data_IF_110311410037
#
_entry.id   IF_110311410037
#
_cell.length_a   1.000
_cell.length_b   1.000
_cell.length_c   1.000
_cell.angle_alpha   90.00
_cell.angle_beta   90.00
_cell.angle_gamma   90.00
#
_symmetry.space_group_name_H-M   'P 1'
#
loop_
_entity.id
_entity.type
_entity.pdbx_description
1 polymer ?
#
# COMPACT_ATOMS: atom_id res chain seq x y z
N UNK A 1 23.72 -24.11 13.75
CA UNK A 1 24.27 -23.45 14.94
C UNK A 1 23.17 -23.11 16.19
N UNK A 2 23.37 -22.97 17.33
CA UNK A 2 21.95 -23.02 18.49
C UNK A 2 21.99 -21.59 18.19
N UNK A 3 20.81 -20.91 18.05
CA UNK A 3 20.28 -19.56 17.96
C UNK A 3 19.71 -19.60 19.35
N UNK A 4 20.66 -18.42 20.06
CA UNK A 4 20.13 -18.41 21.73
C UNK A 4 18.85 -17.51 21.61
N UNK A 5 17.62 -18.42 21.58
CA UNK A 5 16.40 -18.18 21.41
C UNK A 5 15.69 -18.16 22.95
N UNK A 6 15.06 -17.42 23.12
CA UNK A 6 14.17 -17.28 24.48
C UNK A 6 13.69 -19.09 24.58
N UNK A 7 13.62 -18.94 26.05
CA UNK A 7 13.03 -20.69 26.37
C UNK A 7 11.65 -20.78 25.30
N UNK A 8 10.61 -19.95 25.73
CA UNK A 8 9.47 -20.04 25.26
C UNK A 8 9.32 -19.96 23.81
N UNK A 9 10.16 -19.16 22.95
CA UNK A 9 9.96 -19.07 21.69
C UNK A 9 10.56 -20.25 21.23
N UNK A 10 11.93 -21.30 21.44
CA UNK A 10 11.84 -22.25 21.14
C UNK A 10 10.93 -23.60 21.14
N UNK A 11 10.18 -23.54 22.32
CA UNK A 11 9.05 -24.51 22.20
C UNK A 11 8.16 -23.99 21.02
N UNK A 12 7.71 -22.51 20.79
CA UNK A 12 6.77 -22.54 19.75
C UNK A 12 7.61 -23.05 18.56
N UNK A 13 8.65 -22.40 18.38
CA UNK A 13 9.26 -22.75 16.61
C UNK A 13 9.92 -24.67 16.70
N UNK A 14 9.33 -25.42 17.89
CA UNK A 14 9.29 -26.52 17.78
C UNK A 14 8.13 -26.90 17.20
N UNK A 15 6.96 -26.49 17.90
CA UNK A 15 6.15 -27.00 17.48
C UNK A 15 5.44 -26.93 16.22
N UNK A 16 5.76 -25.32 15.68
CA UNK A 16 5.83 -25.33 14.41
C UNK A 16 6.65 -25.87 13.52
N UNK A 17 7.76 -26.11 13.63
CA UNK A 17 8.70 -27.32 12.95
C UNK A 17 7.89 -28.65 12.82
N UNK A 18 7.53 -28.97 13.94
CA UNK A 18 6.61 -30.64 14.21
C UNK A 18 5.11 -30.38 12.74
N UNK A 19 4.79 -29.31 13.12
CA UNK A 19 3.32 -29.09 12.30
C UNK A 19 4.00 -29.20 10.65
N UNK A 20 4.66 -28.25 10.42
CA UNK A 20 5.48 -28.56 9.06
C UNK A 20 6.00 -29.36 8.79
N UNK A 21 6.49 -30.52 9.50
CA UNK A 21 7.21 -32.03 9.26
C UNK A 21 6.30 -32.46 8.69
N UNK A 22 5.08 -32.68 9.78
CA UNK A 22 4.04 -33.38 9.83
C UNK A 22 3.10 -33.34 8.51
N UNK A 23 3.30 -32.29 8.24
CA UNK A 23 2.05 -32.22 6.76
C UNK A 23 2.96 -31.90 5.29
N UNK A 24 4.39 -31.57 5.31
CA UNK A 24 4.74 -31.88 3.82
C UNK A 24 6.05 -33.37 3.97
N UNK A 25 6.04 -33.32 4.90
CA UNK A 25 7.19 -34.58 5.40
C UNK A 25 8.77 -34.26 5.32
N UNK A 26 9.82 -34.67 5.79
CA UNK A 26 11.00 -34.67 5.74
C UNK A 26 11.64 -34.89 4.27
N UNK A 27 11.54 -35.48 3.02
CA UNK A 27 12.17 -35.32 2.11
C UNK A 27 12.12 -33.86 1.64
N UNK A 28 10.62 -33.87 1.72
CA UNK A 28 10.19 -32.37 0.59
C UNK A 28 10.87 -30.89 1.41
N UNK A 29 10.72 -31.04 2.76
CA UNK A 29 11.76 -30.00 3.67
C UNK A 29 12.87 -30.05 3.42
N UNK A 30 13.57 -30.71 3.10
CA UNK A 30 15.39 -31.02 2.71
C UNK A 30 15.63 -31.15 1.32
N UNK A 31 14.02 -30.99 0.35
CA UNK A 31 14.63 -31.24 -1.17
C UNK A 31 15.11 -29.33 -1.53
N UNK A 32 15.76 -29.40 -2.39
CA UNK A 32 16.15 -27.81 -3.16
C UNK A 32 15.05 -27.71 -3.64
N UNK A 33 14.67 -26.39 -3.08
CA UNK A 33 13.54 -25.45 -3.46
C UNK A 33 14.03 -24.60 -4.50
N UNK A 34 13.81 -24.15 -5.98
CA UNK A 34 14.10 -23.75 -6.75
C UNK A 34 13.49 -22.23 -6.81
N UNK A 35 13.89 -21.03 -6.38
CA UNK A 35 12.49 -19.87 -6.31
C UNK A 35 13.03 -19.16 -7.57
N UNK A 36 13.56 -19.51 -8.43
CA UNK A 36 13.96 -18.86 -9.42
C UNK A 36 13.32 -19.46 -11.38
N UNK A 37 12.67 -20.80 -10.53
CA UNK A 37 12.15 -21.53 -12.00
C UNK A 37 10.77 -20.71 -12.38
N UNK A 38 10.15 -19.62 -12.00
CA UNK A 38 9.20 -19.00 -13.08
C UNK A 38 9.49 -17.80 -13.49
N UNK A 39 8.51 -17.70 -14.92
CA UNK A 39 8.99 -16.93 -15.61
C UNK A 39 8.66 -15.38 -15.54
N UNK A 40 9.13 -14.60 -15.89
CA UNK A 40 9.14 -12.70 -15.44
C UNK A 40 8.20 -12.58 -16.90
N UNK A 41 7.47 -13.40 -18.10
CA UNK A 41 6.72 -12.77 -18.84
C UNK A 41 7.58 -12.94 -20.52
N UNK A 42 7.07 -12.85 -21.74
CA UNK A 42 7.38 -13.65 -22.87
C UNK A 42 7.82 -12.06 -23.22
N UNK A 43 7.15 -10.84 -23.24
CA UNK A 43 7.92 -9.56 -24.14
C UNK A 43 9.06 -8.94 -22.78
N UNK A 44 9.73 -8.04 -23.48
CA UNK A 44 11.37 -7.16 -22.77
C UNK A 44 10.82 -5.95 -22.15
N UNK A 45 9.48 -5.67 -21.86
CA UNK A 45 8.59 -4.44 -21.37
C UNK A 45 8.27 -4.96 -20.38
N UNK A 46 7.41 -6.30 -20.21
CA UNK A 46 7.09 -7.18 -19.22
C UNK A 46 7.54 -7.31 -18.17
N UNK A 47 9.01 -7.91 -18.72
CA UNK A 47 10.27 -8.56 -17.77
C UNK A 47 11.24 -7.59 -17.71
N UNK A 48 11.04 -6.43 -17.75
CA UNK A 48 11.97 -5.24 -17.62
C UNK A 48 11.11 -4.94 -16.01
N UNK A 49 9.43 -4.77 -16.20
CA UNK A 49 8.22 -4.11 -15.51
C UNK A 49 8.59 -5.06 -14.24
N UNK A 50 8.80 -6.71 -14.45
CA UNK A 50 8.68 -7.35 -13.01
C UNK A 50 9.76 -7.71 -12.57
N UNK A 51 11.33 -7.42 -13.30
CA UNK A 51 12.43 -7.18 -12.55
C UNK A 51 12.49 -6.31 -11.49
N UNK A 52 11.59 -4.98 -12.21
CA UNK A 52 11.63 -3.90 -11.71
C UNK A 52 10.69 -3.88 -10.12
N UNK A 53 9.96 -4.01 -10.17
CA UNK A 53 8.57 -4.62 -9.10
C UNK A 53 9.19 -5.41 -8.14
N UNK A 54 9.57 -6.54 -8.36
CA UNK A 54 10.54 -7.40 -7.89
C UNK A 54 11.79 -6.60 -6.96
N UNK A 55 12.80 -5.99 -7.29
CA UNK A 55 13.36 -5.40 -6.49
C UNK A 55 13.04 -3.91 -5.63
N UNK A 56 12.23 -3.53 -5.91
CA UNK A 56 11.36 -2.85 -5.21
C UNK A 56 10.27 -3.03 -4.30
N UNK A 57 10.42 -4.53 -3.81
CA UNK A 57 9.36 -5.29 -3.08
C UNK A 57 7.87 -4.55 -3.23
N UNK A 58 7.53 -4.69 -4.91
CA UNK A 58 6.11 -4.04 -5.05
C UNK A 58 5.04 -5.30 -5.75
N UNK A 59 5.05 -6.46 -5.27
CA UNK A 59 4.60 -7.55 -5.71
C UNK A 59 3.55 -7.95 -4.45
N UNK A 60 2.06 -8.19 -4.28
CA UNK A 60 1.17 -8.68 -2.96
C UNK A 60 1.89 -10.29 -2.87
N UNK A 61 2.74 -10.30 -2.68
CA UNK A 61 3.20 -11.84 -2.63
C UNK A 61 4.01 -11.91 -1.20
N UNK A 62 3.89 -12.51 0.11
CA UNK A 62 4.58 -12.36 0.85
C UNK A 62 5.97 -12.82 1.04
N UNK A 63 6.67 -13.61 0.03
CA UNK A 63 7.89 -14.10 -0.46
C UNK A 63 9.09 -12.98 -1.24
N UNK A 64 8.08 -11.73 -1.66
CA UNK A 64 9.01 -10.52 -2.21
C UNK A 64 9.57 -10.31 -0.80
N UNK A 65 9.55 -10.36 0.19
CA UNK A 65 10.27 -10.14 1.56
C UNK A 65 11.41 -11.04 1.57
N UNK A 66 11.56 -11.81 1.25
CA UNK A 66 12.78 -13.08 0.99
C UNK A 66 13.81 -12.44 0.60
N UNK A 67 13.34 -12.21 -0.93
CA UNK A 67 14.52 -11.65 -1.57
C UNK A 67 13.63 -11.66 -3.03
N UNK A 68 14.54 -11.00 -4.37
CA UNK A 68 14.15 -11.05 -5.40
C UNK A 68 13.83 -11.96 -6.38
N UNK A 69 13.03 -12.92 -5.62
CA UNK A 69 13.04 -14.18 -6.86
C UNK A 69 11.95 -14.60 -7.54
N UNK A 70 11.92 -14.96 -8.53
CA UNK A 70 10.79 -14.80 -9.75
C UNK A 70 9.75 -15.44 -9.27
N UNK A 71 9.50 -16.64 -8.28
CA UNK A 71 8.43 -16.71 -7.60
C UNK A 71 7.24 -15.73 -7.14
N UNK A 72 8.23 -14.59 -6.73
CA UNK A 72 7.42 -13.76 -5.93
C UNK A 72 6.78 -12.27 -7.22
N UNK A 73 6.74 -13.10 -7.82
CA UNK A 73 6.19 -11.95 -9.46
C UNK A 73 5.15 -12.18 -9.40
N UNK A 74 4.39 -12.12 -8.51
CA UNK A 74 3.05 -12.06 -8.73
C UNK A 74 2.10 -11.43 -7.67
N UNK A 75 0.91 -11.27 -7.37
CA UNK A 75 -0.12 -10.68 -6.99
C UNK A 75 -0.83 -11.59 -6.17
N UNK A 76 -1.06 -12.98 -5.70
CA UNK A 76 -1.73 -14.08 -5.28
C UNK A 76 -2.50 -13.72 -3.78
N UNK A 77 -1.90 -12.63 -3.65
CA UNK A 77 -2.90 -12.19 -1.88
C UNK A 77 -4.36 -12.27 -2.28
N UNK A 78 -4.76 -13.33 -1.44
CA UNK A 78 -6.56 -13.05 -1.32
C UNK A 78 -6.71 -12.43 0.00
N UNK A 79 -8.32 -12.28 0.31
CA UNK A 79 -9.24 -12.26 1.28
C UNK A 79 -8.74 -13.55 1.72
N UNK A 80 -9.14 -14.40 3.37
CA UNK A 80 -9.80 -14.95 3.55
C UNK A 80 -10.84 -15.62 3.31
N UNK A 81 -11.45 -16.67 4.06
CA UNK A 81 -12.77 -17.37 3.62
C UNK A 81 -13.45 -16.18 4.86
N UNK A 82 -14.69 -15.31 4.79
CA UNK A 82 -15.69 -14.71 5.68
C UNK A 82 -16.48 -15.28 6.01
N UNK A 83 -17.17 -15.05 7.46
CA UNK A 83 -18.32 -16.19 8.08
C UNK A 83 -19.28 -14.51 8.33
N UNK A 84 -20.36 -14.72 7.59
CA UNK A 84 -21.47 -13.77 8.12
C UNK A 84 -22.75 -14.36 7.63
N UNK A 85 -23.57 -13.41 7.73
CA UNK A 85 -25.15 -13.96 7.71
C UNK A 85 -25.34 -13.91 6.07
N UNK A 86 -26.45 -15.00 5.71
CA UNK A 86 -26.82 -15.15 4.66
C UNK A 86 -26.83 -14.54 3.16
N UNK A 87 -27.65 -13.21 4.27
CA UNK A 87 -27.88 -12.21 2.83
C UNK A 87 -26.98 -10.72 3.07
N UNK A 88 -25.68 -11.77 3.49
CA UNK A 88 -24.33 -10.98 3.42
C UNK A 88 -24.12 -11.32 2.03
N UNK A 89 -23.68 -10.69 0.79
CA UNK A 89 -23.54 -11.03 -0.36
C UNK A 89 -21.46 -10.92 -0.27
N UNK A 90 -20.86 -11.02 -1.49
CA UNK A 90 -19.65 -11.06 -1.18
C UNK A 90 -18.69 -10.00 -1.12
N UNK A 91 -19.30 -8.58 -0.91
CA UNK A 91 -18.93 -7.31 -1.38
C UNK A 91 -17.48 -7.05 -0.45
N UNK A 92 -17.41 -7.89 0.23
CA UNK A 92 -15.50 -7.50 0.92
C UNK A 92 -14.59 -8.19 -0.44
N UNK A 93 -15.13 -9.34 -0.95
CA UNK A 93 -14.53 -10.00 -1.63
C UNK A 93 -14.33 -8.80 -3.38
N UNK A 94 -15.31 -8.57 -3.45
CA UNK A 94 -15.23 -7.54 -4.46
C UNK A 94 -14.74 -5.94 -4.19
N UNK A 95 -14.67 -5.93 -3.42
CA UNK A 95 -14.04 -4.23 -2.76
C UNK A 95 -12.48 -4.51 -2.63
N UNK A 96 -12.12 -5.78 -2.14
CA UNK A 96 -10.57 -5.81 -2.27
C UNK A 96 -10.23 -6.56 -3.79
N UNK A 97 -10.63 -6.60 -4.23
CA UNK A 97 -10.73 -6.96 -5.59
C UNK A 97 -10.32 -5.70 -6.83
N UNK A 98 -10.94 -4.61 -6.12
CA UNK A 98 -10.66 -3.49 -7.15
C UNK A 98 -9.94 -2.66 -6.38
N UNK A 99 -9.98 -2.46 -5.30
CA UNK A 99 -8.60 -2.15 -4.17
C UNK A 99 -7.06 -3.08 -4.30
N UNK A 100 -6.81 -4.06 -5.06
CA UNK A 100 -6.11 -5.08 -5.49
C UNK A 100 -5.69 -4.29 -7.05
N UNK A 101 -6.74 -3.97 -7.81
CA UNK A 101 -6.38 -3.80 -9.19
C UNK A 101 -6.61 -2.57 -9.38
N UNK A 102 -6.84 -1.46 -8.00
CA UNK A 102 -6.01 -0.35 -8.12
C UNK A 102 -4.70 -0.16 -7.74
N UNK A 103 -4.12 -1.12 -7.02
CA UNK A 103 -2.65 -0.85 -6.42
C UNK A 103 -1.54 -1.29 -7.63
N UNK A 104 -2.14 -2.11 -8.41
CA UNK A 104 -1.10 -3.03 -9.46
C UNK A 104 -1.45 -1.98 -10.90
N UNK A 105 -2.35 -1.38 -11.13
CA UNK A 105 -2.45 0.08 -12.16
C UNK A 105 -1.72 1.24 -11.47
N UNK A 106 -1.56 1.85 -10.37
CA UNK A 106 -0.54 2.68 -9.24
C UNK A 106 0.89 1.96 -9.70
N UNK A 107 1.17 0.69 -9.44
CA UNK A 107 2.68 0.21 -9.63
C UNK A 107 3.25 0.15 -10.89
N UNK A 108 2.11 -0.10 -11.68
CA UNK A 108 2.51 -0.26 -13.82
C UNK A 108 2.61 1.42 -13.77
N UNK A 109 2.00 1.94 -13.33
CA UNK A 109 1.77 3.64 -13.72
C UNK A 109 3.27 4.04 -12.79
N UNK A 110 3.84 3.93 -12.19
CA UNK A 110 4.71 4.60 -11.47
C UNK A 110 5.72 3.99 -12.28
N UNK A 111 6.18 2.91 -12.69
CA UNK A 111 7.04 2.34 -13.50
C UNK A 111 7.36 3.10 -14.86
N UNK A 112 6.12 3.05 -15.38
CA UNK A 112 6.55 3.68 -17.04
C UNK A 112 6.57 5.13 -16.48
N UNK A 113 6.12 5.89 -15.42
CA UNK A 113 6.60 6.99 -15.11
C UNK A 113 8.49 7.21 -14.83
N UNK A 114 8.83 6.32 -14.22
CA UNK A 114 10.11 6.43 -13.67
C UNK A 114 11.14 5.80 -14.75
N UNK A 115 10.85 4.86 -15.52
CA UNK A 115 11.70 4.19 -16.48
C UNK A 115 11.09 4.77 -18.09
N UNK A 116 9.64 5.39 -17.95
CA UNK A 116 9.75 6.10 -19.39
C UNK A 116 11.11 7.07 -19.75
N UNK A 117 11.23 7.49 -21.12
CA UNK A 117 11.44 8.42 -21.32
C UNK A 117 11.39 9.12 -22.79
N UNK A 118 12.10 9.76 -23.19
CA UNK A 118 11.81 10.47 -24.72
C UNK A 118 10.53 11.81 -24.55
N UNK A 119 9.78 12.35 -25.97
CA UNK A 119 8.64 12.72 -26.11
C UNK A 119 7.82 11.53 -26.13
N UNK A 120 6.64 11.98 -25.37
CA UNK A 120 5.49 10.95 -25.69
C UNK A 120 4.54 11.86 -26.55
N UNK A 121 3.54 10.80 -27.68
CA UNK A 121 2.72 11.69 -28.21
C UNK A 121 1.70 11.96 -27.59
N UNK A 122 1.51 12.06 -26.78
CA UNK A 122 0.12 12.58 -25.96
C UNK A 122 0.83 13.78 -26.13
N UNK A 123 2.15 14.18 -25.67
CA UNK A 123 2.55 15.61 -25.23
C UNK A 123 2.79 16.37 -26.79
N UNK A 124 2.71 16.17 -27.78
CA UNK A 124 2.51 16.67 -29.26
C UNK A 124 1.63 17.64 -29.34
N UNK A 125 1.83 18.80 -29.51
CA UNK A 125 1.52 20.02 -29.88
C UNK A 125 0.67 20.76 -28.73
N UNK A 126 0.56 20.36 -27.39
CA UNK A 126 0.32 21.03 -26.07
C UNK A 126 1.28 21.82 -25.76
N UNK A 127 0.71 22.96 -26.17
CA UNK A 127 1.21 24.54 -26.23
C UNK A 127 1.25 24.62 -24.68
N UNK A 128 2.15 24.69 -24.32
CA UNK A 128 2.66 25.33 -22.37
C UNK A 128 3.63 26.56 -22.16
N UNK A 129 3.30 27.21 -21.31
CA UNK A 129 4.11 28.92 -21.11
C UNK A 129 5.87 27.84 -20.62
N UNK A 130 6.43 28.53 -21.08
CA UNK A 130 7.82 28.46 -20.15
C UNK A 130 7.78 29.53 -18.87
N UNK A 131 7.74 29.19 -17.85
CA UNK A 131 7.85 29.65 -16.43
C UNK A 131 9.43 30.04 -15.98
N UNK A 132 9.98 29.64 -16.47
CA UNK A 132 11.71 29.62 -16.45
C UNK A 132 12.59 29.73 -14.96
N UNK A 133 11.61 28.21 -14.82
CA UNK A 133 12.01 27.62 -13.63
C UNK A 133 12.34 26.28 -13.62
N UNK A 134 12.01 25.82 -15.30
CA UNK A 134 12.63 24.25 -15.60
C UNK A 134 11.45 23.71 -14.80
N UNK A 135 10.08 23.66 -14.82
CA UNK A 135 8.85 22.33 -14.63
C UNK A 135 9.54 21.34 -16.01
N UNK A 136 8.95 20.34 -14.83
CA UNK A 136 8.53 19.21 -16.04
C UNK A 136 7.18 18.69 -15.92
N UNK A 137 7.10 19.10 -17.51
CA UNK A 137 5.50 19.12 -18.09
C UNK A 137 5.56 17.46 -19.26
N UNK A 138 5.23 16.58 -18.41
CA UNK A 138 5.39 15.33 -19.83
C UNK A 138 4.50 13.96 -19.20
N UNK A 139 3.96 13.04 -20.39
CA UNK A 139 2.79 11.82 -19.71
C UNK A 139 3.65 11.56 -18.46
N UNK A 140 4.86 11.51 -18.56
CA UNK A 140 5.91 10.28 -17.68
C UNK A 140 5.69 10.99 -16.14
N UNK A 141 5.74 12.47 -15.73
CA UNK A 141 5.25 12.61 -14.54
C UNK A 141 4.06 12.52 -14.69
N UNK A 142 3.33 12.97 -14.97
CA UNK A 142 1.35 12.59 -15.42
C UNK A 142 1.15 10.98 -14.47
N UNK A 143 2.14 10.12 -15.15
CA UNK A 143 1.92 8.58 -15.05
C UNK A 143 2.47 8.57 -13.00
N UNK A 144 3.44 9.32 -13.01
CA UNK A 144 3.95 8.97 -11.50
C UNK A 144 2.92 10.05 -10.60
N UNK A 145 2.21 10.96 -11.19
CA UNK A 145 1.05 11.71 -10.27
C UNK A 145 -0.10 10.65 -10.62
N UNK A 146 -0.59 9.95 -11.21
CA UNK A 146 -1.58 8.92 -11.10
C UNK A 146 -0.91 7.73 -10.48
N UNK A 147 0.04 7.15 -10.18
CA UNK A 147 0.21 6.22 -9.35
C UNK A 147 0.49 6.66 -7.64
N UNK A 148 0.84 8.37 -7.54
CA UNK A 148 0.95 8.98 -6.16
C UNK A 148 -0.97 8.67 -5.51
N UNK A 149 -1.84 9.44 -6.35
CA UNK A 149 -3.13 9.44 -6.21
C UNK A 149 -3.73 8.59 -5.64
N UNK A 150 -3.31 7.19 -6.57
CA UNK A 150 -4.36 6.10 -6.51
C UNK A 150 -3.69 5.19 -5.22
N UNK A 151 -2.47 5.42 -5.12
CA UNK A 151 -1.82 4.41 -4.00
C UNK A 151 -2.13 5.20 -2.36
N UNK A 152 -2.55 6.18 -2.69
CA UNK A 152 -2.69 7.60 -1.39
C UNK A 152 -4.28 7.16 -1.10
N UNK A 153 -5.61 7.01 -2.15
CA UNK A 153 -6.65 6.63 -2.03
C UNK A 153 -6.95 5.09 -1.65
N UNK A 154 -5.71 4.01 -1.21
CA UNK A 154 -6.01 2.85 -0.84
C UNK A 154 -6.24 2.69 0.83
N UNK A 155 -5.23 4.06 1.73
CA UNK A 155 -5.36 3.92 2.84
C UNK A 155 -7.12 4.38 2.91
N UNK A 156 -7.74 5.37 2.10
CA UNK A 156 -8.86 5.42 2.95
C UNK A 156 -9.75 4.31 2.43
N UNK A 157 -9.94 3.87 1.39
CA UNK A 157 -10.28 2.41 1.16
C UNK A 157 -10.22 1.45 2.02
N UNK A 158 -8.77 1.35 2.40
CA UNK A 158 -8.80 0.47 3.78
C UNK A 158 -10.00 0.50 4.84
N UNK A 159 -9.82 2.12 5.20
CA UNK A 159 -10.80 2.88 6.20
C UNK A 159 -12.18 2.23 6.55
N UNK A 160 -12.80 2.74 4.76
CA UNK A 160 -13.93 1.98 4.60
C UNK A 160 -13.94 0.59 4.63
N UNK A 161 -13.51 -0.40 4.06
CA UNK A 161 -13.11 -1.45 4.49
C UNK A 161 -13.21 -2.13 6.19
N UNK A 162 -12.45 -1.40 7.01
CA UNK A 162 -12.45 -1.71 7.93
C UNK A 162 -13.59 -0.99 8.89
N UNK A 163 -13.97 -0.11 8.56
CA UNK A 163 -15.23 0.50 8.83
C UNK A 163 -16.72 -0.55 9.00
N UNK A 164 -16.79 -1.37 7.72
CA UNK A 164 -17.89 -1.70 7.41
C UNK A 164 -17.98 -3.53 8.20
N UNK A 165 -16.42 -4.18 7.62
CA UNK A 165 -16.01 -5.85 8.24
C UNK A 165 -16.09 -5.39 9.58
N UNK A 166 -15.71 -4.65 10.41
CA UNK A 166 -15.84 -4.35 11.93
C UNK A 166 -16.90 -3.77 12.48
N UNK A 167 -18.15 -3.39 11.96
CA UNK A 167 -19.06 -2.88 12.12
C UNK A 167 -19.31 -1.73 13.19
N UNK A 168 -18.31 -0.43 12.69
CA UNK A 168 -17.59 0.41 13.63
C UNK A 168 -18.39 1.62 13.55
N UNK A 169 -19.48 1.78 12.51
CA UNK A 169 -20.45 2.54 12.91
C UNK A 169 -20.44 4.44 12.30
N UNK A 170 -19.11 4.10 11.80
CA UNK A 170 -18.48 5.71 11.56
C UNK A 170 -19.84 5.85 10.34
N UNK A 171 -19.95 7.14 9.90
CA UNK A 171 -20.62 7.76 8.85
C UNK A 171 -19.78 7.69 7.93
N UNK A 172 -20.14 7.16 7.02
CA UNK A 172 -19.44 7.43 5.54
C UNK A 172 -18.32 8.47 5.39
N UNK A 173 -19.28 9.92 5.05
CA UNK A 173 -18.53 11.34 4.87
C UNK A 173 -16.92 11.17 5.12
N UNK A 174 -17.12 10.44 6.77
CA UNK A 174 -16.49 10.91 7.89
C UNK A 174 -15.28 9.80 8.32
N UNK A 175 -15.45 8.61 7.49
CA UNK A 175 -14.19 7.43 7.45
C UNK A 175 -12.81 8.18 6.49
N UNK A 176 -11.79 8.32 7.23
CA UNK A 176 -10.63 8.39 7.46
C UNK A 176 -9.60 7.62 7.75
N UNK A 177 -8.71 7.63 7.24
CA UNK A 177 -7.62 6.12 7.36
C UNK A 177 -6.82 6.79 8.56
N UNK A 178 -7.01 7.98 9.08
CA UNK A 178 -6.28 8.95 10.00
C UNK A 178 -6.32 9.00 10.83
N UNK A 179 -8.39 8.79 11.39
CA UNK A 179 -8.87 9.02 12.78
C UNK A 179 -9.75 7.94 13.01
N UNK A 180 -10.21 6.84 11.95
CA UNK A 180 -10.67 5.23 12.03
C UNK A 180 -10.19 4.61 13.66
N UNK A 181 -9.29 5.16 14.34
CA UNK A 181 -8.42 4.70 15.61
C UNK A 181 -9.19 4.71 16.53
N UNK A 182 -9.59 6.51 16.75
CA UNK A 182 -9.76 7.03 17.59
C UNK A 182 -11.28 7.37 18.40
N UNK A 183 -11.64 7.33 19.39
CA UNK A 183 -12.62 7.22 19.56
C UNK A 183 -13.49 8.65 19.30
N UNK A 184 -14.54 8.99 18.90
CA UNK A 184 -15.20 10.13 17.64
C UNK A 184 -14.71 10.62 16.89
N UNK A 185 -13.80 10.01 16.39
CA UNK A 185 -12.67 10.02 15.55
C UNK A 185 -11.64 11.40 15.91
N UNK A 186 -11.63 11.28 17.02
CA UNK A 186 -11.16 12.18 17.96
C UNK A 186 -9.36 11.76 18.69
N UNK A 187 -8.14 11.93 18.72
CA UNK A 187 -6.87 11.74 19.28
C UNK A 187 -7.25 11.66 20.78
N UNK A 188 -7.55 13.06 21.16
CA UNK A 188 -7.59 13.62 22.23
C UNK A 188 -8.73 12.27 23.31
N UNK A 189 -9.63 11.58 22.89
CA UNK A 189 -10.39 10.69 23.44
C UNK A 189 -9.88 9.23 23.78
N UNK A 190 -8.60 9.05 22.98
CA UNK A 190 -7.77 7.62 22.82
C UNK A 190 -8.33 6.75 21.54
N UNK A 191 -7.55 5.44 21.81
CA UNK A 191 -8.34 4.57 20.90
C UNK A 191 -9.13 3.91 21.11
N UNK A 192 -10.00 3.78 20.10
CA UNK A 192 -11.16 2.80 20.00
C UNK A 192 -11.40 1.59 20.76
N UNK A 193 -12.09 1.13 21.63
CA UNK A 193 -12.07 0.15 22.25
C UNK A 193 -12.40 -1.57 21.03
N UNK A 194 -13.22 -0.75 20.53
CA UNK A 194 -14.00 -1.51 19.30
C UNK A 194 -12.82 -2.56 18.00
N UNK A 195 -11.60 -2.05 18.33
CA UNK A 195 -10.15 -2.36 17.52
C UNK A 195 -9.33 -2.87 18.96
N UNK A 196 -8.88 -1.83 19.69
CA UNK A 196 -7.89 -2.04 21.03
C UNK A 196 -8.34 -3.09 21.44
N UNK A 197 -9.34 -3.97 21.78
CA UNK A 197 -9.68 -5.32 22.23
C UNK A 197 -9.52 -6.57 22.02
N UNK A 198 -9.20 -6.16 20.65
CA UNK A 198 -8.78 -7.66 19.90
C UNK A 198 -7.63 -8.00 20.22
N UNK A 199 -7.24 -9.24 19.87
CA UNK A 199 -6.56 -10.09 19.80
C UNK A 199 -5.59 -10.07 18.21
N UNK A 200 -5.51 -8.82 17.84
CA UNK A 200 -5.15 -8.54 16.04
C UNK A 200 -4.15 -7.95 15.99
N UNK A 201 -2.88 -8.14 15.87
CA UNK A 201 -1.47 -7.85 15.69
C UNK A 201 -1.62 -6.95 14.44
N UNK A 202 -2.71 -7.09 13.25
CA UNK A 202 -2.40 -6.59 11.80
C UNK A 202 -3.55 -5.51 11.87
N UNK A 203 -4.31 -5.33 12.80
CA UNK A 203 -4.73 -4.03 12.65
C UNK A 203 -3.56 -2.99 14.02
N UNK A 204 -2.64 -3.75 14.60
CA UNK A 204 -1.66 -2.63 15.41
C UNK A 204 -0.81 -2.23 14.34
N UNK A 205 -0.54 -2.61 13.10
CA UNK A 205 0.37 -3.03 12.38
C UNK A 205 -0.47 -1.91 11.22
N UNK A 206 -1.51 -1.99 11.09
CA UNK A 206 -2.26 -0.60 10.26
C UNK A 206 -2.38 0.62 11.12
N UNK A 207 -2.26 0.12 11.85
CA UNK A 207 -2.46 1.69 13.39
C UNK A 207 -1.40 2.38 12.76
N UNK A 208 -0.01 1.54 13.09
CA UNK A 208 1.18 2.20 12.93
C UNK A 208 1.46 2.68 11.43
N UNK A 209 1.08 2.42 10.12
CA UNK A 209 1.21 2.73 9.02
C UNK A 209 0.49 4.03 9.21
N UNK A 210 -1.08 4.32 9.88
CA UNK A 210 -1.72 5.36 9.95
C UNK A 210 -0.33 6.63 10.32
N UNK A 211 0.35 6.19 11.38
CA UNK A 211 1.30 7.26 12.10
C UNK A 211 2.50 7.50 11.22
N UNK A 212 2.98 6.44 10.38
CA UNK A 212 3.76 6.89 8.88
C UNK A 212 3.23 7.86 8.40
N UNK A 213 2.24 7.99 7.77
CA UNK A 213 1.64 8.45 6.86
C UNK A 213 1.07 10.34 7.52
N UNK A 214 0.79 10.14 9.00
CA UNK A 214 0.48 11.66 9.63
C UNK A 214 0.78 11.69 11.21
N UNK A 215 1.11 12.39 11.55
CA UNK A 215 0.86 13.16 13.03
C UNK A 215 0.73 14.49 13.20
N UNK A 216 -0.38 14.89 14.03
CA UNK A 216 -0.45 16.01 14.18
C UNK A 216 0.48 17.02 14.60
N UNK A 217 -0.37 18.46 14.44
CA UNK A 217 0.57 19.85 14.88
C UNK A 217 1.06 19.83 16.58
N UNK A 218 0.55 19.48 17.05
CA UNK A 218 1.27 19.30 18.50
C UNK A 218 2.76 19.71 18.96
N UNK A 219 3.12 18.08 17.61
CA UNK A 219 4.39 17.57 17.58
C UNK A 219 4.97 18.03 16.18
N UNK A 220 5.22 18.82 16.11
CA UNK A 220 5.68 19.47 14.60
C UNK A 220 7.20 19.25 14.64
N UNK A 221 7.51 19.45 15.58
CA UNK A 221 8.78 19.70 15.93
C UNK A 221 9.40 18.10 16.27
N UNK A 222 8.63 17.15 15.96
CA UNK A 222 9.02 15.56 16.31
C UNK A 222 8.04 14.80 15.02
N UNK A 223 8.04 15.56 14.23
CA UNK A 223 7.38 15.02 12.45
C UNK A 223 8.55 14.04 11.80
N UNK A 224 8.17 12.94 11.91
CA UNK A 224 9.48 12.53 10.54
C UNK A 224 9.01 13.19 9.57
N UNK A 225 10.20 13.88 8.86
CA UNK A 225 9.81 15.32 7.86
C UNK A 225 9.57 14.42 6.46
N UNK A 226 9.32 13.14 6.49
CA UNK A 226 8.31 12.22 5.35
C UNK A 226 7.16 12.51 5.03
N UNK A 227 6.77 11.98 6.21
CA UNK A 227 5.12 11.86 6.32
C UNK A 227 4.45 13.51 6.37
N UNK A 228 4.75 14.94 6.71
CA UNK A 228 4.18 16.20 5.93
C UNK A 228 4.35 16.22 4.93
N UNK A 229 5.67 15.51 4.03
CA UNK A 229 5.57 16.12 2.50
C UNK A 229 4.75 15.41 1.19
N UNK A 230 4.29 14.31 2.10
CA UNK A 230 3.73 13.52 1.73
C UNK A 230 1.97 13.73 1.77
N UNK A 231 1.67 14.06 2.88
CA UNK A 231 0.42 14.94 3.14
C UNK A 231 0.46 16.25 1.97
N UNK A 232 1.46 16.98 2.06
CA UNK A 232 1.52 18.23 1.29
C UNK A 232 1.64 18.20 -0.14
N UNK A 233 1.98 17.27 -0.38
CA UNK A 233 2.09 16.52 -1.99
C UNK A 233 0.57 16.43 -2.33
N UNK A 234 0.23 15.08 -1.73
CA UNK A 234 -1.08 14.59 -1.75
C UNK A 234 -2.20 15.91 -2.01
N UNK A 235 -2.16 17.11 -0.89
CA UNK A 235 -3.15 18.36 -0.83
C UNK A 235 -3.00 18.88 -1.99
N UNK A 236 -1.80 19.10 -2.74
CA UNK A 236 -1.36 20.44 -3.99
C UNK A 236 -1.67 18.82 -5.37
N UNK A 237 -1.71 18.02 -5.63
CA UNK A 237 -1.67 16.87 -6.20
C UNK A 237 -3.27 16.92 -6.42
N UNK A 238 -4.15 16.90 -5.59
CA UNK A 238 -5.62 16.62 -5.71
C UNK A 238 -6.72 17.93 -6.07
N UNK A 239 -5.79 19.00 -5.34
CA UNK A 239 -6.80 20.39 -4.97
C UNK A 239 -5.96 21.76 -5.01
N UNK A 240 -4.87 21.52 -5.59
CA UNK A 240 -3.63 22.84 -5.82
C UNK A 240 -3.17 22.69 -7.17
N UNK A 241 -1.44 23.36 -6.49
CA UNK A 241 -0.81 23.47 -7.94
C UNK A 241 0.64 22.97 -7.34
N UNK A 242 0.88 21.30 -7.71
CA UNK A 242 1.88 21.03 -7.47
C UNK A 242 2.88 21.05 -8.69
N UNK A 243 4.32 21.37 -8.67
CA UNK A 243 5.10 21.87 -9.74
C UNK A 243 6.26 21.07 -9.24
N UNK A 244 6.45 20.02 -9.97
CA UNK A 244 7.74 18.97 -10.32
C UNK A 244 8.75 19.79 -11.20
N UNK A 245 9.82 20.18 -10.86
CA UNK A 245 10.96 20.79 -11.04
C UNK A 245 11.99 19.32 -11.60
N UNK A 246 12.63 19.86 -12.58
CA UNK A 246 13.64 18.95 -13.43
C UNK A 246 15.13 18.81 -11.91
N UNK A 247 15.34 19.90 -11.18
CA UNK A 247 16.12 19.75 -10.13
C UNK A 247 15.39 20.40 -8.79
N UNK A 248 15.92 19.63 -7.40
CA UNK A 248 15.74 20.55 -6.44
C UNK A 248 15.42 21.63 -6.26
N UNK A 249 14.15 22.33 -5.78
CA UNK A 249 13.73 23.52 -5.39
C UNK A 249 15.09 23.94 -4.61
N UNK A 250 15.73 25.45 -5.17
CA UNK A 250 16.68 25.81 -4.40
C UNK A 250 15.93 26.50 -3.35
N UNK A 251 16.46 27.65 -2.25
CA UNK A 251 16.00 28.38 -1.27
C UNK A 251 15.21 29.21 -1.84
N UNK A 252 14.03 29.78 -0.96
CA UNK A 252 13.42 30.89 -1.60
C UNK A 252 14.54 32.51 -1.68
N UNK A 253 14.30 33.13 -2.98
CA UNK A 253 14.75 34.11 -3.47
C UNK A 253 15.42 35.31 -2.16
N UNK A 254 16.22 35.29 -1.57
CA UNK A 254 16.49 36.56 -0.69
C UNK A 254 15.47 37.91 -1.56
N UNK A 255 14.85 38.48 0.13
CA UNK A 255 13.76 39.77 0.01
C UNK A 255 13.93 40.69 -1.08
N UNK A 256 15.37 40.93 -1.35
CA UNK A 256 16.01 42.07 -2.61
C UNK A 256 16.21 41.64 -3.99
N UNK A 257 16.13 40.67 -3.87
CA UNK A 257 16.24 39.98 -5.17
C UNK A 257 15.65 39.97 -6.35
N UNK A 258 15.56 40.51 -7.66
CA UNK A 258 15.18 40.53 -8.77
C UNK A 258 14.23 39.61 -8.75
N UNK A 259 14.89 38.45 -8.83
CA UNK A 259 13.91 36.85 -8.47
C UNK A 259 12.96 36.52 -7.93
N UNK A 260 12.31 37.64 -6.84
CA UNK A 260 11.51 37.51 -5.81
C UNK A 260 10.08 38.08 -6.81
N UNK A 261 10.38 38.54 -7.73
CA UNK A 261 9.31 38.94 -8.54
C UNK A 261 8.33 37.71 -9.62
N UNK A 262 9.55 36.60 -9.65
CA UNK A 262 9.52 35.29 -9.99
C UNK A 262 9.32 34.05 -9.33
N UNK A 263 8.94 34.35 -8.12
CA UNK A 263 9.21 33.43 -7.58
C UNK A 263 7.40 33.44 -7.02
N UNK A 264 7.09 31.95 -7.72
CA UNK A 264 6.10 31.31 -7.80
C UNK A 264 5.49 31.28 -6.31
N UNK A 265 4.68 31.85 -5.42
CA UNK A 265 3.57 31.79 -4.48
C UNK A 265 2.66 30.68 -4.50
N UNK A 266 1.83 30.54 -5.49
CA UNK A 266 1.02 29.18 -5.58
C UNK A 266 1.09 27.70 -5.56
N UNK A 267 2.47 27.76 -6.13
CA UNK A 267 2.97 26.24 -6.32
C UNK A 267 3.32 25.73 -4.97
N UNK A 268 3.47 24.13 -4.31
CA UNK A 268 3.91 23.61 -3.95
C UNK A 268 5.04 23.19 -5.14
N UNK A 269 6.10 22.98 -4.68
CA UNK A 269 7.25 22.98 -5.83
C UNK A 269 8.04 21.50 -5.40
N UNK A 270 8.34 20.24 -5.91
CA UNK A 270 9.06 19.60 -5.76
C UNK A 270 10.13 18.70 -6.43
N UNK A 271 11.74 18.19 -6.60
CA UNK A 271 12.17 18.11 -7.23
C UNK A 271 11.77 16.65 -7.80
N UNK A 272 11.90 16.50 -9.35
CA UNK A 272 11.35 15.02 -9.82
C UNK A 272 11.82 13.80 -9.06
N UNK A 273 13.18 13.70 -8.90
CA UNK A 273 13.62 12.70 -8.46
C UNK A 273 13.05 12.36 -6.66
N UNK A 274 12.81 13.32 -5.77
CA UNK A 274 12.18 13.22 -4.79
C UNK A 274 10.79 12.83 -5.06
N UNK A 275 10.47 13.32 -5.71
CA UNK A 275 8.62 13.19 -5.89
C UNK A 275 8.74 11.57 -6.36
N UNK A 276 9.52 11.24 -7.16
CA UNK A 276 9.55 9.69 -7.61
C UNK A 276 9.46 9.00 -6.50
N UNK A 277 10.76 8.96 -5.71
CA UNK A 277 11.37 8.50 -4.63
C UNK A 277 9.79 8.69 -3.70
N UNK A 278 9.55 9.14 -3.23
CA UNK A 278 8.23 9.76 -2.11
C UNK A 278 6.73 8.83 -3.03
N UNK A 279 6.99 8.73 -4.05
CA UNK A 279 5.90 7.94 -5.09
C UNK A 279 6.16 6.47 -4.36
N UNK A 280 7.21 6.04 -4.89
CA UNK A 280 7.91 5.15 -4.77
C UNK A 280 7.39 4.36 -3.23
N UNK A 281 7.74 5.30 -1.95
CA UNK A 281 7.94 4.76 -0.33
C UNK A 281 6.38 4.53 -0.51
N UNK A 282 5.46 5.94 -0.69
CA UNK A 282 3.54 5.53 -1.01
C UNK A 282 3.77 4.57 -1.37
N UNK A 283 3.84 4.20 -2.35
CA UNK A 283 3.28 2.25 -3.21
C UNK A 283 3.82 1.77 -2.02
N UNK A 284 4.90 1.82 -1.49
CA UNK A 284 5.52 0.20 -0.19
C UNK A 284 4.36 0.24 0.91
N UNK A 285 4.53 1.32 1.28
CA UNK A 285 3.13 2.13 2.53
C UNK A 285 1.97 1.29 2.07
N UNK A 286 1.22 1.54 0.46
CA UNK A 286 0.21 0.71 0.46
C UNK A 286 0.09 -0.73 0.08
N UNK A 287 1.17 -1.22 -0.43
CA UNK A 287 1.41 -2.57 -0.49
C UNK A 287 1.17 -3.21 0.98
N UNK A 288 2.25 -2.76 2.05
CA UNK A 288 1.45 -2.95 3.54
C UNK A 288 0.96 -3.24 3.63
N UNK A 289 -0.21 -2.03 3.53
CA UNK A 289 -1.30 -1.30 3.85
C UNK A 289 -2.31 -2.80 3.39
N UNK A 290 -2.67 -3.35 2.06
CA UNK A 290 -3.01 -4.21 1.92
C UNK A 290 -2.71 -5.78 2.23
N UNK A 291 -1.82 -6.42 2.41
CA UNK A 291 -1.44 -6.96 3.06
C UNK A 291 -1.71 -7.34 4.84
N UNK A 292 -1.81 -6.19 5.32
CA UNK A 292 -1.73 -6.12 6.82
C UNK A 292 -3.48 -6.52 6.64
N UNK A 293 -4.29 -5.46 6.07
CA UNK A 293 -5.70 -5.80 5.68
C UNK A 293 -6.13 -7.31 5.52
N UNK A 294 -5.47 -7.45 4.34
CA UNK A 294 -5.46 -9.41 4.40
C UNK A 294 -5.55 -10.00 5.89
N UNK A 295 -4.62 -9.75 6.68
CA UNK A 295 -4.23 -10.64 7.81
C UNK A 295 -4.39 -10.18 9.24
N UNK A 296 -5.40 -8.76 9.12
CA UNK A 296 -6.23 -8.99 9.84
C UNK A 296 -7.84 -9.09 9.90
N UNK A 297 -8.34 -9.30 8.82
CA UNK A 297 -9.31 -10.25 8.66
C UNK A 297 -9.05 -11.28 8.95
N UNK A 298 -7.81 -12.00 8.33
CA UNK A 298 -7.63 -13.62 8.97
C UNK A 298 -7.42 -13.92 9.92
N UNK A 299 -6.84 -13.10 11.08
CA UNK A 299 -6.90 -12.96 12.50
C UNK A 299 -8.10 -13.29 12.85
N UNK A 300 -8.99 -11.94 12.67
CA UNK A 300 -10.39 -11.91 13.01
C UNK A 300 -10.86 -13.23 12.93
N UNK A 301 -11.17 -13.43 11.92
CA UNK A 301 -11.69 -14.68 11.07
C UNK A 301 -11.63 -16.34 11.97
N UNK A 302 -10.33 -16.33 12.11
CA UNK A 302 -9.68 -17.33 13.16
C UNK A 302 -9.85 -17.14 14.55
N UNK A 303 -10.08 -16.18 14.83
CA UNK A 303 -10.63 -15.56 16.12
C UNK A 303 -12.45 -16.20 16.82
N UNK A 304 -13.19 -15.98 15.27
CA UNK A 304 -14.78 -16.14 15.28
C UNK A 304 -14.98 -17.32 15.47
N UNK A 305 -14.21 -18.37 14.35
CA UNK A 305 -14.09 -20.14 14.29
C UNK A 305 -14.02 -20.53 15.90
N UNK A 306 -12.72 -19.57 16.60
CA UNK A 306 -12.66 -20.25 18.15
C UNK A 306 -13.35 -19.91 18.86
N UNK A 307 -14.42 -18.87 18.56
CA UNK A 307 -15.40 -18.63 19.82
C UNK A 307 -16.90 -19.00 19.22
N UNK A 308 -16.70 -19.39 17.63
CA UNK A 308 -18.37 -20.05 17.91
C UNK A 308 -18.71 -21.91 17.79
N UNK A 309 -17.57 -22.56 18.01
CA UNK A 309 -17.31 -23.87 17.79
C UNK A 309 -17.94 -24.59 17.31
N UNK A 310 -19.04 -25.37 17.76
CA UNK A 310 -20.40 -26.21 16.84
C UNK A 310 -21.14 -25.45 16.99
N UNK A 311 -21.80 -24.46 17.86
CA UNK A 311 -22.79 -24.27 17.67
C UNK A 311 -23.28 -23.22 16.24
N UNK A 312 -23.84 -24.09 15.22
CA UNK A 312 -24.50 -23.28 13.83
C UNK A 312 -24.63 -23.77 12.96
N UNK A 313 -25.23 -23.93 11.95
CA UNK A 313 -24.98 -24.01 10.57
C UNK A 313 -24.21 -23.36 9.72
N UNK A 314 -22.77 -23.41 9.83
CA UNK A 314 -22.03 -23.03 8.87
C UNK A 314 -22.28 -23.44 7.23
N UNK A 315 -22.59 -22.66 6.30
CA UNK A 315 -23.03 -23.67 5.01
C UNK A 315 -21.41 -22.62 3.83
N UNK A 316 -20.80 -23.02 3.48
CA UNK A 316 -19.99 -22.85 2.52
C UNK A 316 -20.51 -22.12 1.31
N UNK A 317 -19.93 -21.22 1.13
CA UNK A 317 -20.13 -20.89 -0.39
C UNK A 317 -18.72 -20.45 -0.89
N UNK A 318 -18.27 -21.25 -2.09
CA UNK A 318 -17.38 -21.25 -3.05
C UNK A 318 -17.23 -20.41 -3.83
N UNK A 319 -15.89 -19.36 -3.92
CA UNK A 319 -16.33 -18.15 -5.10
C UNK A 319 -14.90 -18.81 -6.02
N UNK A 320 -15.32 -18.50 -6.98
CA UNK A 320 -14.13 -19.00 -8.31
C UNK A 320 -12.84 -17.79 -8.24
N UNK A 321 -11.94 -18.07 -9.19
CA UNK A 321 -11.12 -17.45 -9.46
C UNK A 321 -11.30 -15.97 -10.87
N UNK A 322 -11.19 -14.90 -10.53
CA UNK A 322 -11.84 -13.87 -11.78
C UNK A 322 -10.39 -14.02 -12.42
N UNK A 323 -10.65 -15.03 -13.25
CA UNK A 323 -9.64 -15.71 -14.80
C UNK A 323 -8.78 -13.99 -15.05
N UNK A 324 -7.34 -13.78 -15.87
CA UNK A 324 -7.27 -13.31 -16.73
C UNK A 324 -7.62 -12.69 -17.90
N UNK A 325 -8.59 -13.70 -18.58
CA UNK A 325 -9.36 -13.78 -19.46
C UNK A 325 -10.37 -13.00 -19.60
N UNK A 326 -11.07 -12.82 -18.14
CA UNK A 326 -12.53 -11.81 -18.12
C UNK A 326 -11.69 -10.56 -17.97
N UNK A 327 -10.37 -10.11 -17.66
CA UNK A 327 -10.04 -8.85 -17.83
C UNK A 327 -10.07 -8.42 -19.03
N UNK A 328 -10.90 -6.73 -18.97
CA UNK A 328 -11.02 -6.54 -20.49
C UNK A 328 -10.98 -4.91 -20.73
#
# INVERSE_FOLDING_TARGET
MKYNLYPQATVAFQLVAADILQFYGASRLTSQFDLDHHSLGHEEEEIKYRKWSLQNGLFLMPLNEVGNHTIAAADTLLLPGITGPLDQGPHHFGFFNQMKQEYVTARFSLFRGVTGGGRHYSDRDVKLVNTLDYPVYSRWIEEVKTAFRVAYSLFDKTAYFLNDYFELGIPERRVKFMTLWYEGLKREKGLRIELTSRKNIALQALFWVSRDLYEPDEYQELLEPEAQKLADIRNHIEHKYLKVLEHEPGPPPQADSLMRGLADTLAYSVGQTEFQDKTLRLLQLARSTLIYLVHAVYLEERQREAEHGDDGLIMPMYLDEYEDDWKH
#
